data_IF_758614570355
#
_entry.id   IF_758614570355
#
_cell.length_a   1.000
_cell.length_b   1.000
_cell.length_c   1.000
_cell.angle_alpha   90.00
_cell.angle_beta   90.00
_cell.angle_gamma   90.00
#
_symmetry.space_group_name_H-M   'P 1'
#
loop_
_entity.id
_entity.type
_entity.pdbx_description
1 polymer ?
#
# COMPACT_ATOMS: atom_id res chain seq x y z
N UNK A 1 36.47 3.73 13.36
CA UNK A 1 35.71 2.79 12.74
C UNK A 1 34.40 4.14 13.37
N UNK A 2 33.46 4.28 12.02
CA UNK A 2 32.16 5.56 12.37
C UNK A 2 31.01 4.74 12.44
N UNK A 3 30.72 4.71 14.14
CA UNK A 3 29.71 4.29 14.32
C UNK A 3 28.31 4.57 14.00
N UNK A 4 28.41 6.06 13.64
CA UNK A 4 27.27 6.92 12.62
C UNK A 4 26.61 5.87 11.94
N UNK A 5 27.68 5.51 11.33
CA UNK A 5 27.41 4.92 10.04
C UNK A 5 26.41 3.15 9.96
N UNK A 6 26.79 2.46 11.04
CA UNK A 6 25.93 1.23 11.77
C UNK A 6 24.40 1.86 11.87
N UNK A 7 24.26 2.40 12.68
CA UNK A 7 23.15 3.09 12.83
C UNK A 7 22.25 3.94 12.14
N UNK A 8 22.79 4.44 10.64
CA UNK A 8 22.16 4.88 9.54
C UNK A 8 21.88 3.59 8.72
N UNK A 9 22.93 2.62 8.55
CA UNK A 9 22.26 1.69 8.00
C UNK A 9 21.16 0.49 8.74
N UNK A 10 21.46 0.59 10.02
CA UNK A 10 20.36 -0.26 10.73
C UNK A 10 18.91 0.63 10.51
N UNK A 11 18.67 1.60 10.41
CA UNK A 11 17.62 2.72 10.21
C UNK A 11 17.01 2.19 8.85
N UNK A 12 17.97 2.18 7.62
CA UNK A 12 17.61 1.75 6.14
C UNK A 12 17.01 -0.07 6.70
N UNK A 13 17.56 -0.81 7.13
CA UNK A 13 17.31 -2.11 7.36
C UNK A 13 16.44 -2.46 8.00
N UNK A 14 15.68 -1.57 8.99
CA UNK A 14 14.49 -1.73 9.91
C UNK A 14 13.08 -1.07 9.44
N UNK A 15 12.87 -0.74 7.61
CA UNK A 15 12.00 -0.49 7.45
C UNK A 15 11.23 -1.19 7.38
N UNK A 16 10.15 -2.22 8.26
CA UNK A 16 9.51 -3.01 7.97
C UNK A 16 8.57 -2.84 7.13
N UNK A 17 8.22 -2.93 5.78
CA UNK A 17 7.38 -3.09 4.56
C UNK A 17 6.87 -4.70 4.65
N UNK A 18 5.42 -3.97 5.79
CA UNK A 18 4.62 -4.97 5.96
C UNK A 18 3.70 -5.71 4.79
N UNK A 19 4.39 -6.37 3.88
CA UNK A 19 3.41 -6.92 2.68
C UNK A 19 2.44 -7.88 3.20
N UNK A 20 1.66 -7.30 3.50
CA UNK A 20 -0.18 -7.88 3.84
C UNK A 20 -0.67 -9.29 2.20
N UNK A 21 -0.51 -10.47 2.50
CA UNK A 21 -0.51 -10.69 1.31
C UNK A 21 -2.35 -11.48 1.63
N UNK A 22 -3.17 -10.95 1.16
CA UNK A 22 -4.32 -11.37 0.86
C UNK A 22 -4.58 -13.42 0.97
N UNK A 23 -4.89 -13.53 1.57
CA UNK A 23 -5.01 -15.46 1.51
C UNK A 23 -6.50 -16.25 0.74
N UNK A 24 -7.70 -14.92 1.08
CA UNK A 24 -8.95 -14.58 0.32
C UNK A 24 -10.12 -13.82 0.47
N UNK A 25 -10.59 -13.34 -0.39
CA UNK A 25 -11.58 -12.24 -0.29
C UNK A 25 -12.98 -12.64 -0.42
N UNK A 26 -13.95 -12.75 0.60
CA UNK A 26 -15.03 -12.54 0.51
C UNK A 26 -15.75 -12.92 -0.95
N UNK A 27 -16.27 -13.83 -1.64
CA UNK A 27 -16.95 -13.72 -2.96
C UNK A 27 -15.87 -14.40 -4.04
N UNK A 28 -14.77 -14.20 -3.79
CA UNK A 28 -13.98 -14.60 -4.78
C UNK A 28 -13.84 -16.12 -5.69
N UNK A 29 -14.14 -16.00 -6.25
CA UNK A 29 -13.73 -17.66 -7.13
C UNK A 29 -12.43 -18.47 -6.11
N UNK A 30 -13.00 -19.96 -6.07
CA UNK A 30 -11.94 -20.94 -5.66
C UNK A 30 -10.91 -21.12 -6.63
N UNK A 31 -9.67 -21.19 -6.12
CA UNK A 31 -8.47 -21.77 -6.98
C UNK A 31 -8.11 -20.46 -7.82
N UNK A 32 -7.65 -19.19 -7.42
CA UNK A 32 -6.87 -18.30 -7.56
C UNK A 32 -5.42 -18.52 -7.58
N UNK A 33 -4.95 -18.61 -9.20
CA UNK A 33 -3.59 -18.59 -9.23
C UNK A 33 -2.53 -17.63 -9.03
N UNK A 34 -2.95 -15.86 -8.79
CA UNK A 34 -2.23 -15.12 -8.41
C UNK A 34 -2.07 -14.42 -6.96
N UNK A 35 -1.04 -13.87 -6.66
CA UNK A 35 -1.16 -13.43 -5.27
C UNK A 35 -1.59 -12.22 -5.42
N UNK A 36 -2.12 -11.61 -4.33
CA UNK A 36 -3.16 -10.45 -4.09
C UNK A 36 -2.26 -9.85 -2.69
N UNK A 37 -1.97 -8.72 -2.40
CA UNK A 37 -1.69 -7.70 -1.40
C UNK A 37 -2.54 -6.16 -1.12
N UNK A 38 -3.04 -6.49 0.18
CA UNK A 38 -3.28 -5.07 0.93
C UNK A 38 -2.39 -4.24 1.77
N UNK A 39 -2.56 -3.10 1.93
CA UNK A 39 -2.08 -2.29 3.03
C UNK A 39 -2.24 -0.71 3.23
N UNK A 40 -1.23 -0.16 3.83
CA UNK A 40 -1.22 1.35 3.87
C UNK A 40 0.34 1.54 3.58
N UNK A 41 0.42 2.97 2.24
CA UNK A 41 1.79 3.42 2.39
C UNK A 41 1.28 4.82 2.99
N UNK A 42 2.29 4.88 4.32
CA UNK A 42 2.32 6.52 5.10
C UNK A 42 3.39 7.24 4.47
N UNK A 43 2.29 8.59 3.95
CA UNK A 43 2.90 9.50 3.44
C UNK A 43 2.97 10.62 4.11
N UNK A 44 2.29 10.82 5.47
CA UNK A 44 2.64 11.65 6.28
C UNK A 44 2.43 11.18 7.87
N UNK A 45 3.69 10.75 8.53
CA UNK A 45 3.71 10.18 9.75
C UNK A 45 3.09 11.57 10.88
N UNK A 46 3.52 12.60 10.58
CA UNK A 46 2.76 13.32 11.72
C UNK A 46 1.63 13.96 11.33
N UNK A 47 1.14 13.93 10.32
CA UNK A 47 -0.54 14.19 10.17
C UNK A 47 -1.57 13.19 10.19
N UNK A 48 -0.61 11.58 10.78
CA UNK A 48 -1.82 10.72 10.37
C UNK A 48 -2.28 9.76 9.17
N UNK A 49 -1.65 10.83 8.06
CA UNK A 49 -2.00 10.25 5.93
C UNK A 49 -1.45 9.15 5.68
N UNK A 50 -2.09 7.94 5.80
CA UNK A 50 -1.28 6.88 4.93
C UNK A 50 -2.50 6.76 3.27
N UNK A 51 -1.67 6.05 2.11
CA UNK A 51 -2.65 5.86 1.27
C UNK A 51 -2.90 4.05 1.23
N UNK A 52 -4.09 3.51 1.25
CA UNK A 52 -4.57 2.03 1.09
C UNK A 52 -4.01 2.26 -0.30
N UNK A 53 -3.77 0.76 -0.74
CA UNK A 53 -3.65 -0.03 -1.78
C UNK A 53 -4.08 -1.28 -1.47
N UNK A 54 -4.32 -1.42 -2.95
CA UNK A 54 -4.49 -3.17 -3.10
C UNK A 54 -3.85 -3.66 -4.19
N UNK A 55 -3.06 -5.16 -4.61
CA UNK A 55 -2.23 -4.70 -5.27
C UNK A 55 -2.11 -5.76 -5.75
N UNK A 56 -2.27 -6.73 -7.12
CA UNK A 56 -2.85 -8.21 -7.84
C UNK A 56 -1.39 -8.34 -8.45
N UNK A 57 -0.52 -9.39 -8.48
CA UNK A 57 0.30 -9.92 -9.83
C UNK A 57 -0.04 -10.11 -10.71
N UNK A 58 0.48 -10.26 -11.44
CA UNK A 58 -0.13 -10.91 -12.89
C UNK A 58 0.11 -12.37 -12.98
N UNK A 59 -1.03 -12.93 -13.25
CA UNK A 59 -1.24 -14.43 -13.52
C UNK A 59 -0.05 -15.27 -14.49
N UNK A 60 0.89 -15.12 -13.86
CA UNK A 60 2.07 -16.16 -14.45
C UNK A 60 3.59 -16.57 -13.83
N UNK A 61 3.50 -17.67 -13.89
CA UNK A 61 5.05 -18.41 -13.38
C UNK A 61 5.77 -16.80 -12.39
N UNK A 62 6.26 -16.06 -14.03
CA UNK A 62 7.24 -14.83 -14.10
C UNK A 62 6.90 -13.40 -14.06
N UNK A 63 5.51 -13.42 -12.93
CA UNK A 63 4.86 -12.28 -12.50
C UNK A 63 6.13 -10.99 -12.37
N UNK A 64 7.21 -11.07 -11.97
CA UNK A 64 8.27 -10.66 -11.04
C UNK A 64 9.05 -9.84 -12.69
N UNK A 65 8.91 -10.32 -14.27
CA UNK A 65 9.75 -9.99 -14.66
C UNK A 65 8.59 -8.54 -15.91
N UNK A 66 7.37 -8.74 -15.61
CA UNK A 66 6.08 -8.19 -16.33
C UNK A 66 6.48 -6.83 -15.33
N UNK A 67 5.54 -5.73 -16.39
CA UNK A 67 5.46 -4.43 -16.11
C UNK A 67 4.35 -4.11 -15.00
N UNK A 68 4.63 -3.09 -14.52
CA UNK A 68 4.00 -2.63 -13.35
C UNK A 68 2.83 -1.71 -13.90
N UNK A 69 1.66 -2.37 -13.57
CA UNK A 69 0.21 -0.84 -14.30
C UNK A 69 -0.25 -0.22 -12.69
N UNK A 70 -0.07 1.13 -12.15
CA UNK A 70 -0.99 2.12 -11.55
C UNK A 70 -2.11 2.34 -12.19
N UNK A 71 -3.37 2.00 -11.26
CA UNK A 71 -4.17 3.20 -11.42
C UNK A 71 -4.97 4.03 -10.22
N UNK A 72 -4.95 4.75 -10.39
CA UNK A 72 -5.79 6.02 -9.54
C UNK A 72 -6.95 6.62 -10.35
N UNK A 73 -7.93 6.65 -9.80
CA UNK A 73 -9.10 7.13 -9.27
C UNK A 73 -8.87 8.67 -9.40
N UNK A 74 -9.76 9.39 -10.31
CA UNK A 74 -10.27 10.71 -9.66
C UNK A 74 -11.53 11.13 -9.18
N UNK A 75 -11.65 12.32 -8.76
CA UNK A 75 -12.64 13.29 -8.31
C UNK A 75 -12.06 14.45 -7.09
N UNK A 76 -13.39 15.51 -6.80
CA UNK A 76 -13.00 16.48 -6.36
C UNK A 76 -14.31 16.39 -5.05
N UNK A 77 -13.94 16.34 -3.76
CA UNK A 77 -14.70 15.98 -2.83
C UNK A 77 -14.80 17.50 -2.55
N UNK A 78 -15.66 18.35 -2.35
CA UNK A 78 -16.40 19.40 -2.25
C UNK A 78 -17.37 19.08 -0.52
N UNK A 79 -16.43 19.70 0.19
CA UNK A 79 -17.09 19.36 1.86
C UNK A 79 -17.99 20.86 1.87
N UNK A 80 -19.62 20.26 1.70
CA UNK A 80 -20.47 21.21 1.89
C UNK A 80 -20.62 21.48 3.45
N UNK A 81 -20.10 22.85 4.06
CA UNK A 81 -20.23 22.95 5.14
C UNK A 81 -21.63 23.17 5.62
N UNK A 82 -22.80 22.73 6.09
CA UNK A 82 -23.65 23.24 6.25
C UNK A 82 -24.09 23.88 7.64
N UNK A 83 -23.95 25.37 7.14
CA UNK A 83 -23.95 26.29 8.37
C UNK A 83 -25.14 26.05 9.10
N UNK A 84 -25.56 26.01 10.37
CA UNK A 84 -26.44 25.57 11.24
C UNK A 84 -26.93 27.22 11.37
N UNK A 85 -27.76 27.77 10.67
CA UNK A 85 -28.39 29.09 11.35
C UNK A 85 -29.10 28.50 12.56
N UNK A 86 -29.06 29.74 13.53
CA UNK A 86 -29.60 29.79 14.95
C UNK A 86 -30.50 30.71 14.53
#
# INVERSE_FOLDING_TARGET
MVPWLFIFFSYLLFYKSSCELITSLPGQPPNISFKQYSGYIVTNSQHGRALFYYFVEADSENAASLPLTIWLNGGTYYVARVGRLS
#
